data_IF_782691406339
#
_entry.id   IF_782691406339
#
_cell.length_a   1.000
_cell.length_b   1.000
_cell.length_c   1.000
_cell.angle_alpha   90.00
_cell.angle_beta   90.00
_cell.angle_gamma   90.00
#
_symmetry.space_group_name_H-M   'P 1'
#
loop_
_entity.id
_entity.type
_entity.pdbx_description
1 polymer ?
#
# COMPACT_ATOMS: atom_id res chain seq x y z
N UNK A 1 3.80 -23.37 22.92
CA UNK A 1 3.30 -24.11 21.39
C UNK A 1 3.30 -23.10 20.73
N UNK A 2 3.90 -22.68 19.78
CA UNK A 2 3.72 -22.43 18.44
C UNK A 2 2.50 -22.97 17.67
N UNK A 3 1.16 -22.30 18.10
CA UNK A 3 0.16 -22.50 16.75
C UNK A 3 0.14 -22.34 15.77
N UNK A 4 1.14 -22.26 14.84
CA UNK A 4 1.22 -21.58 13.25
C UNK A 4 0.47 -23.23 12.53
N UNK A 5 -0.10 -22.40 11.74
CA UNK A 5 -0.53 -23.72 10.64
C UNK A 5 0.34 -23.66 9.58
N UNK A 6 0.89 -22.79 9.50
CA UNK A 6 2.22 -22.96 8.00
C UNK A 6 3.47 -23.03 8.87
N UNK A 7 4.28 -23.22 8.29
CA UNK A 7 5.87 -23.72 8.19
C UNK A 7 6.18 -22.62 7.42
N UNK A 8 7.49 -21.47 7.86
CA UNK A 8 8.17 -20.97 6.58
C UNK A 8 9.70 -21.02 6.83
N UNK A 9 10.10 -21.30 5.41
CA UNK A 9 11.89 -21.80 5.71
C UNK A 9 12.40 -21.01 4.24
N UNK A 10 13.19 -20.49 4.99
CA UNK A 10 14.38 -20.18 3.75
C UNK A 10 15.55 -20.76 3.36
N UNK A 11 15.88 -21.95 1.89
CA UNK A 11 16.40 -22.78 1.83
C UNK A 11 16.83 -22.34 0.30
N UNK A 12 17.49 -22.25 -0.26
CA UNK A 12 18.24 -22.66 -1.59
C UNK A 12 18.10 -21.19 -1.86
N UNK A 13 17.92 -20.10 -1.60
CA UNK A 13 17.54 -18.86 -1.98
C UNK A 13 16.12 -18.66 -2.64
N UNK A 14 15.08 -19.85 -1.76
CA UNK A 14 13.61 -19.57 -1.99
C UNK A 14 12.95 -19.67 -0.19
N UNK A 15 12.22 -18.40 -0.57
CA UNK A 15 10.62 -18.67 0.83
C UNK A 15 9.80 -19.96 0.61
N UNK A 16 9.95 -20.89 0.95
CA UNK A 16 9.00 -22.11 1.39
C UNK A 16 8.22 -21.89 2.57
N UNK A 17 6.85 -22.19 2.31
CA UNK A 17 5.66 -22.13 2.55
C UNK A 17 4.85 -23.73 2.85
N UNK A 18 5.63 -24.22 3.89
CA UNK A 18 4.62 -25.19 4.07
C UNK A 18 3.55 -25.41 5.29
N UNK A 19 2.03 -25.80 5.14
CA UNK A 19 1.10 -26.07 5.25
C UNK A 19 1.02 -27.10 5.77
N UNK A 20 0.89 -27.26 7.64
CA UNK A 20 1.25 -28.33 8.07
C UNK A 20 -0.24 -29.07 8.22
N UNK A 21 -1.25 -28.61 7.99
CA UNK A 21 -2.65 -29.45 7.28
C UNK A 21 -3.21 -29.63 6.17
N UNK A 22 -3.77 -30.64 5.62
CA UNK A 22 -4.49 -30.60 4.20
C UNK A 22 -5.89 -29.77 4.46
N UNK A 23 -6.22 -28.64 4.94
CA UNK A 23 -7.30 -28.50 4.47
C UNK A 23 -7.46 -27.06 4.16
N UNK A 24 -8.59 -26.93 3.19
CA UNK A 24 -8.36 -25.34 2.06
C UNK A 24 -8.09 -23.98 2.94
N UNK A 25 -8.82 -23.86 3.96
CA UNK A 25 -8.91 -22.37 4.55
C UNK A 25 -6.69 -22.33 5.03
N UNK A 26 -6.17 -23.52 5.33
CA UNK A 26 -4.68 -23.70 5.46
C UNK A 26 -3.99 -23.58 4.64
N UNK A 27 -4.56 -23.88 3.14
CA UNK A 27 -3.93 -23.77 2.32
C UNK A 27 -3.84 -22.47 1.61
N UNK A 28 -4.99 -21.83 1.38
CA UNK A 28 -5.22 -20.51 1.21
C UNK A 28 -4.73 -19.62 1.95
N UNK A 29 -4.60 -20.02 3.75
CA UNK A 29 -3.50 -18.82 4.64
C UNK A 29 -2.21 -18.61 3.71
N UNK A 30 -1.63 -20.01 3.26
CA UNK A 30 -0.14 -20.44 3.06
C UNK A 30 0.14 -19.42 1.33
N UNK A 31 -1.00 -19.08 0.68
CA UNK A 31 -1.42 -19.13 -0.66
C UNK A 31 -1.23 -17.38 -0.84
N UNK A 32 -1.75 -16.53 0.37
CA UNK A 32 -2.08 -15.20 0.95
C UNK A 32 0.20 -14.89 1.48
N UNK A 33 0.55 -15.86 2.65
CA UNK A 33 1.71 -15.66 2.75
C UNK A 33 2.73 -15.45 1.75
N UNK A 34 2.36 -16.57 0.64
CA UNK A 34 3.52 -16.65 -0.44
C UNK A 34 3.21 -14.89 -1.52
N UNK A 35 1.74 -15.36 -1.88
CA UNK A 35 1.46 -13.59 -2.00
C UNK A 35 2.06 -12.05 -1.64
N UNK A 36 1.80 -11.94 -0.25
CA UNK A 36 3.08 -10.86 0.21
C UNK A 36 3.66 -10.56 -0.08
N UNK A 37 4.37 -11.87 0.19
CA UNK A 37 6.38 -12.36 0.64
C UNK A 37 6.49 -11.67 -1.01
N UNK A 38 6.10 -12.30 -2.53
CA UNK A 38 6.35 -11.94 -3.60
C UNK A 38 6.26 -10.54 -3.56
N UNK A 39 5.41 -9.64 -3.11
CA UNK A 39 4.69 -8.39 -3.26
C UNK A 39 6.18 -7.29 -2.40
N UNK A 40 6.55 -8.03 -1.06
CA UNK A 40 7.67 -7.81 -0.71
C UNK A 40 9.02 -7.84 -1.35
N UNK A 41 9.39 -8.74 -1.66
CA UNK A 41 10.53 -9.02 -2.42
C UNK A 41 10.73 -7.99 -3.93
N UNK A 42 9.35 -8.07 -4.70
CA UNK A 42 8.75 -6.89 -6.05
C UNK A 42 9.23 -5.80 -5.37
N UNK A 43 8.39 -4.79 -4.14
CA UNK A 43 8.31 -4.17 -3.91
C UNK A 43 10.03 -3.54 -3.43
N UNK A 44 11.00 -4.09 -2.93
CA UNK A 44 12.05 -4.24 -2.69
C UNK A 44 12.95 -3.57 -4.09
N UNK A 45 12.97 -3.99 -5.17
CA UNK A 45 13.20 -4.30 -6.64
C UNK A 45 12.84 -3.00 -7.54
N UNK A 46 11.56 -3.41 -7.60
CA UNK A 46 10.79 -2.08 -8.31
C UNK A 46 9.93 -1.66 -7.09
N UNK A 47 9.83 -0.08 -6.84
CA UNK A 47 8.31 0.33 -6.29
C UNK A 47 7.75 0.44 -6.50
N UNK A 48 6.31 0.53 -5.99
CA UNK A 48 5.06 0.54 -6.56
C UNK A 48 4.82 1.70 -6.47
N UNK A 49 3.94 2.54 -7.65
CA UNK A 49 3.73 3.80 -8.15
C UNK A 49 1.86 3.43 -8.39
N UNK A 50 1.18 4.66 -7.30
CA UNK A 50 -0.36 5.14 -7.78
C UNK A 50 -0.32 6.20 -8.26
N UNK A 51 -1.10 6.11 -9.55
CA UNK A 51 -1.45 7.66 -9.87
C UNK A 51 -2.61 8.20 -9.68
N UNK A 52 -2.69 8.47 -9.15
CA UNK A 52 -4.63 9.50 -8.76
C UNK A 52 -4.87 10.86 -9.12
N UNK A 53 -5.74 10.70 -10.10
CA UNK A 53 -6.26 12.17 -10.71
C UNK A 53 -7.59 12.73 -9.65
N UNK A 54 -6.97 14.27 -9.57
CA UNK A 54 -8.19 14.90 -8.75
C UNK A 54 -9.34 15.52 -10.06
N UNK A 55 -10.55 15.22 -10.09
CA UNK A 55 -11.89 15.69 -10.75
C UNK A 55 -12.95 16.46 -9.67
N UNK A 56 -13.45 17.61 -10.79
CA UNK A 56 -14.02 18.44 -10.29
C UNK A 56 -15.10 18.79 -11.29
N UNK A 57 -16.10 19.56 -10.90
CA UNK A 57 -17.03 20.40 -11.99
C UNK A 57 -17.37 21.10 -11.78
N UNK A 58 -18.25 21.98 -10.16
CA UNK A 58 -18.30 23.44 -9.76
C UNK A 58 -17.47 23.89 -9.19
N UNK A 59 -16.51 22.69 -8.58
CA UNK A 59 -15.64 23.62 -7.54
C UNK A 59 -14.21 23.15 -7.28
N UNK A 60 -12.98 23.97 -7.93
CA UNK A 60 -11.93 23.59 -8.50
C UNK A 60 -11.35 23.31 -7.28
N UNK A 61 -10.70 21.96 -6.73
CA UNK A 61 -10.18 21.48 -5.75
C UNK A 61 -8.65 22.14 -5.80
N UNK A 62 -7.95 22.16 -4.49
CA UNK A 62 -6.41 22.49 -4.40
C UNK A 62 -6.16 21.27 -3.83
N UNK A 63 -5.02 20.54 -3.94
CA UNK A 63 -4.49 19.57 -3.28
C UNK A 63 -2.89 19.88 -2.90
N UNK A 64 -2.26 19.54 -1.92
CA UNK A 64 -1.32 20.37 -1.55
C UNK A 64 -0.63 18.82 -0.20
N UNK A 65 0.53 18.86 -0.36
CA UNK A 65 1.62 17.97 0.87
C UNK A 65 1.81 19.38 1.75
N UNK A 66 1.14 18.78 3.30
CA UNK A 66 2.58 19.43 4.17
C UNK A 66 2.71 18.86 5.01
N UNK A 67 4.24 18.20 5.44
CA UNK A 67 4.60 17.30 6.16
C UNK A 67 4.50 16.10 5.55
N UNK A 68 3.76 15.51 7.10
CA UNK A 68 3.07 13.86 6.46
C UNK A 68 2.06 13.96 5.97
N UNK A 69 1.46 14.82 5.66
CA UNK A 69 -0.09 15.05 5.47
C UNK A 69 -0.44 15.36 3.83
N UNK A 70 -1.52 15.06 3.09
CA UNK A 70 -2.29 15.84 1.82
C UNK A 70 -3.40 16.49 2.39
N UNK A 71 -3.06 17.64 2.21
CA UNK A 71 -4.23 18.80 2.38
C UNK A 71 -5.38 18.92 1.00
N UNK A 72 -6.32 18.71 0.93
CA UNK A 72 -7.55 19.00 -0.02
C UNK A 72 -8.26 20.25 0.30
N UNK A 73 -8.44 21.26 -0.53
CA UNK A 73 -8.86 22.71 0.02
C UNK A 73 -9.60 22.74 -0.97
N UNK A 74 -11.11 23.30 -0.60
CA UNK A 74 -12.19 23.77 -1.31
C UNK A 74 -12.69 22.13 -1.59
N UNK A 75 -12.92 21.36 -1.11
CA UNK A 75 -13.62 20.03 -1.71
C UNK A 75 -15.03 20.63 -1.38
N UNK A 76 -15.61 20.18 -2.72
CA UNK A 76 -17.49 20.68 -2.65
C UNK A 76 -17.85 21.55 -1.93
N UNK A 77 -16.73 22.91 -2.10
CA UNK A 77 -17.09 24.62 -1.16
C UNK A 77 -16.55 24.37 -0.10
N UNK A 78 -16.11 23.27 0.79
CA UNK A 78 -15.85 23.19 2.04
C UNK A 78 -14.62 24.00 2.30
N UNK A 79 -15.12 25.28 3.66
CA UNK A 79 -14.09 26.26 4.19
C UNK A 79 -12.63 25.27 4.74
N UNK A 80 -13.44 23.75 5.40
CA UNK A 80 -12.25 23.21 6.15
C UNK A 80 -11.60 22.62 5.31
N UNK A 81 -10.20 22.09 5.29
CA UNK A 81 -9.34 21.53 4.42
C UNK A 81 -9.54 19.92 5.09
N UNK A 82 -9.89 18.98 4.13
CA UNK A 82 -9.81 17.56 4.50
C UNK A 82 -8.14 17.34 4.51
N UNK A 83 -7.98 16.43 5.32
CA UNK A 83 -6.35 15.50 5.61
C UNK A 83 -5.77 14.44 5.49
N UNK A 84 -5.16 13.57 5.12
CA UNK A 84 -4.84 12.33 4.71
C UNK A 84 -3.23 12.62 5.55
N UNK A 85 -3.09 11.14 6.07
CA UNK A 85 -1.93 11.13 6.44
C UNK A 85 -1.45 10.13 5.83
N UNK A 86 0.10 10.35 5.44
CA UNK A 86 0.84 9.97 4.76
C UNK A 86 2.16 8.88 5.43
N UNK A 87 1.62 7.57 5.41
CA UNK A 87 2.23 6.33 6.47
C UNK A 87 3.50 6.48 5.99
N UNK A 88 4.02 6.05 6.99
CA UNK A 88 5.88 6.22 6.70
C UNK A 88 6.43 5.17 5.60
N UNK A 89 7.34 5.64 4.83
CA UNK A 89 8.78 5.00 3.60
C UNK A 89 7.06 5.06 2.42
N UNK A 90 6.20 6.10 1.97
CA UNK A 90 5.57 6.40 1.16
C UNK A 90 6.09 7.88 0.77
N UNK A 91 6.49 8.14 -0.47
CA UNK A 91 6.30 9.40 -1.12
C UNK A 91 5.20 9.72 -1.76
N UNK A 92 5.00 10.95 -1.33
CA UNK A 92 3.60 11.77 -2.64
C UNK A 92 4.67 13.05 -3.23
N UNK A 93 4.01 12.91 -4.80
CA UNK A 93 4.14 14.04 -5.36
C UNK A 93 3.02 14.56 -5.82
N UNK A 94 2.70 15.99 -5.46
CA UNK A 94 1.90 16.42 -6.11
C UNK A 94 1.87 17.29 -7.50
N UNK A 95 0.84 17.30 -8.48
CA UNK A 95 1.42 17.75 -9.70
C UNK A 95 -0.31 18.30 -9.91
N UNK A 96 -0.22 19.73 -9.61
CA UNK A 96 -1.48 20.56 -9.59
C UNK A 96 -2.58 19.61 -8.81
N UNK A 97 -3.58 19.02 -9.23
CA UNK A 97 -4.81 18.62 -8.48
C UNK A 97 -4.40 16.52 -8.78
N UNK A 98 -3.66 16.46 -9.50
CA UNK A 98 -2.94 15.12 -9.54
C UNK A 98 -1.62 14.82 -8.63
N UNK A 99 -1.71 13.16 -8.08
CA UNK A 99 -0.87 12.89 -7.29
C UNK A 99 -0.04 11.76 -7.66
N UNK A 100 0.69 11.25 -8.01
CA UNK A 100 1.95 10.42 -7.49
C UNK A 100 2.47 9.57 -6.34
N UNK A 101 2.00 8.47 -5.93
CA UNK A 101 2.13 7.79 -4.90
C UNK A 101 3.09 6.56 -4.79
N UNK A 102 4.13 6.68 -3.91
CA UNK A 102 5.31 5.86 -4.58
C UNK A 102 5.65 5.26 -3.12
N UNK A 103 6.03 3.79 -3.28
CA UNK A 103 6.82 2.91 -2.05
C UNK A 103 6.80 2.26 -2.14
N UNK A 104 7.77 1.09 -1.41
CA UNK A 104 8.07 -0.07 -1.47
C UNK A 104 6.89 -1.32 -0.86
N UNK A 105 6.71 -0.85 0.06
CA UNK A 105 5.85 -1.87 0.80
C UNK A 105 4.38 -1.47 0.25
N UNK A 106 4.01 -2.58 -0.74
CA UNK A 106 2.30 -2.23 -1.29
C UNK A 106 1.03 -2.26 -0.72
N UNK A 107 1.36 -2.60 0.52
CA UNK A 107 0.47 -2.02 1.23
C UNK A 107 -0.03 -0.59 2.13
N UNK A 108 1.36 0.02 2.44
CA UNK A 108 1.15 1.60 3.01
C UNK A 108 0.91 2.39 1.61
#
# INVERSE_FOLDING_TARGET
MDNSLIEVEVKDNKVQFTPLRDKRDVKSIAGAYRGHTQNMIEGLQNEYVYEMKGVYAHFPMTVKKQGDEVHIENFMGEREPRRAQIMDGVDVQVNGEDLEISGPDKKK
#
